data_IF_394036410452
#
_entry.id   IF_394036410452
#
_cell.length_a   1.000
_cell.length_b   1.000
_cell.length_c   1.000
_cell.angle_alpha   90.00
_cell.angle_beta   90.00
_cell.angle_gamma   90.00
#
_symmetry.space_group_name_H-M   'P 1'
#
loop_
_entity.id
_entity.type
_entity.pdbx_description
1 polymer ?
#
# COMPACT_ATOMS: atom_id res chain seq x y z
N UNK A 1 -9.75 -12.37 12.56
CA UNK A 1 -8.40 -12.17 13.30
C UNK A 1 -7.02 -13.29 12.31
N UNK A 2 -6.60 -13.64 11.58
CA UNK A 2 -5.77 -14.31 11.06
C UNK A 2 -5.00 -13.40 9.69
N UNK A 3 -5.24 -11.91 9.72
CA UNK A 3 -4.17 -10.97 8.57
C UNK A 3 -3.71 -10.47 9.63
N UNK A 4 -3.44 -10.41 10.79
CA UNK A 4 -2.33 -9.76 11.80
C UNK A 4 -0.88 -10.75 12.08
N UNK A 5 -1.39 -11.93 11.77
CA UNK A 5 -0.07 -12.96 11.52
C UNK A 5 0.64 -12.75 11.04
N UNK A 6 0.68 -12.31 9.50
CA UNK A 6 1.51 -11.64 8.42
C UNK A 6 2.40 -10.71 9.15
N UNK A 7 2.01 -9.63 9.41
CA UNK A 7 2.72 -8.51 9.50
C UNK A 7 3.55 -8.58 11.09
N UNK A 8 2.82 -8.99 12.39
CA UNK A 8 3.47 -9.64 13.64
C UNK A 8 4.34 -10.44 13.30
N UNK A 9 4.29 -11.88 12.31
CA UNK A 9 5.60 -12.68 11.96
C UNK A 9 6.80 -11.79 10.97
N UNK A 10 6.46 -11.12 10.37
CA UNK A 10 7.93 -10.14 9.67
C UNK A 10 8.32 -9.67 10.54
N UNK A 11 7.35 -8.80 11.43
CA UNK A 11 7.89 -7.56 12.56
C UNK A 11 8.74 -8.37 13.57
N UNK A 12 8.61 -9.61 13.98
CA UNK A 12 9.28 -10.47 15.19
C UNK A 12 10.24 -10.46 14.18
N UNK A 13 10.21 -11.04 13.17
CA UNK A 13 12.06 -11.26 12.05
C UNK A 13 12.84 -10.21 11.98
N UNK A 14 12.38 -9.04 11.83
CA UNK A 14 12.98 -8.10 11.85
C UNK A 14 13.42 -7.63 12.76
N UNK A 15 12.79 -7.74 14.11
CA UNK A 15 13.64 -7.25 15.47
C UNK A 15 14.52 -8.29 15.62
N UNK A 16 14.31 -9.45 15.46
CA UNK A 16 15.20 -10.21 15.32
C UNK A 16 16.47 -10.67 14.79
N UNK A 17 16.45 -9.96 13.79
CA UNK A 17 17.72 -9.77 12.56
C UNK A 17 18.52 -8.59 13.01
N UNK A 18 17.87 -7.35 13.64
CA UNK A 18 17.97 -6.32 14.26
C UNK A 18 19.27 -6.19 15.37
N UNK A 19 18.36 -7.55 16.28
CA UNK A 19 19.53 -7.66 17.08
C UNK A 19 20.62 -8.65 17.00
N UNK A 20 20.07 -9.59 15.86
CA UNK A 20 21.82 -10.60 15.47
C UNK A 20 22.87 -10.03 14.67
N UNK A 21 22.46 -8.51 14.28
CA UNK A 21 23.23 -7.29 13.61
C UNK A 21 23.03 -8.03 12.11
N UNK A 22 22.37 -8.91 11.43
CA UNK A 22 22.37 -9.21 10.07
C UNK A 22 21.70 -8.31 8.85
N UNK A 23 21.02 -7.32 9.64
CA UNK A 23 20.50 -6.24 9.39
C UNK A 23 20.53 -5.06 9.93
N UNK A 24 20.71 -4.05 9.34
CA UNK A 24 20.67 -2.59 10.69
C UNK A 24 19.84 -1.83 10.22
N UNK A 25 19.77 -0.63 11.02
CA UNK A 25 18.71 0.36 11.05
C UNK A 25 18.42 1.54 9.43
N UNK A 26 19.69 1.33 8.98
CA UNK A 26 20.68 2.02 7.66
C UNK A 26 19.96 1.07 6.50
N UNK A 27 20.39 -0.13 6.79
CA UNK A 27 20.21 -1.55 5.48
C UNK A 27 18.92 -0.77 4.37
N UNK A 28 18.66 -0.63 3.53
CA UNK A 28 17.33 -0.75 2.65
C UNK A 28 16.24 -0.99 3.15
N UNK A 29 14.81 -0.62 3.24
CA UNK A 29 14.34 -1.39 4.20
C UNK A 29 13.35 -2.62 3.47
N UNK A 30 13.73 -2.90 2.19
CA UNK A 30 13.59 -3.83 1.17
C UNK A 30 14.03 -5.01 2.05
N UNK A 31 15.32 -4.91 2.53
CA UNK A 31 15.93 -5.79 2.94
C UNK A 31 15.47 -6.45 4.13
N UNK A 32 14.79 -5.37 5.25
CA UNK A 32 14.33 -5.54 6.37
C UNK A 32 13.25 -6.53 5.96
N UNK A 33 12.73 -6.81 4.97
CA UNK A 33 11.39 -7.58 4.68
C UNK A 33 11.95 -8.57 3.34
N UNK A 34 12.93 -8.95 2.57
CA UNK A 34 12.72 -9.86 1.66
C UNK A 34 14.03 -11.25 2.10
N UNK A 35 15.02 -10.68 3.25
CA UNK A 35 16.12 -11.41 3.61
C UNK A 35 15.63 -12.50 4.52
N UNK A 36 14.25 -12.47 4.90
CA UNK A 36 14.11 -12.99 5.77
C UNK A 36 12.26 -14.19 5.11
N UNK A 37 11.37 -13.52 4.62
CA UNK A 37 10.10 -14.23 4.58
C UNK A 37 10.01 -14.83 3.34
N UNK A 38 11.17 -15.64 2.80
CA UNK A 38 11.39 -15.93 1.88
C UNK A 38 10.50 -17.14 0.78
N UNK A 39 9.80 -17.56 0.53
CA UNK A 39 8.61 -18.30 -0.11
C UNK A 39 7.24 -17.58 0.01
N UNK A 40 6.98 -16.75 1.11
CA UNK A 40 5.79 -16.57 1.77
C UNK A 40 5.00 -15.29 1.28
N UNK A 41 6.18 -14.58 0.64
CA UNK A 41 5.84 -13.10 0.26
C UNK A 41 6.15 -13.37 -1.76
N UNK A 42 5.82 -12.38 -2.10
CA UNK A 42 5.69 -11.77 -3.57
C UNK A 42 7.05 -10.56 -3.27
N UNK A 43 7.42 -10.06 -4.17
CA UNK A 43 8.37 -8.70 -3.90
C UNK A 43 7.53 -7.90 -5.28
N UNK A 44 6.90 -7.27 -5.72
CA UNK A 44 6.06 -6.61 -6.74
C UNK A 44 7.32 -5.46 -7.18
N UNK A 45 7.33 -4.66 -6.73
CA UNK A 45 8.12 -3.20 -6.73
C UNK A 45 9.65 -3.86 -7.97
N UNK A 46 10.68 -3.48 -7.03
CA UNK A 46 12.15 -3.61 -7.76
C UNK A 46 12.56 -4.70 -7.74
N UNK A 47 12.19 -6.02 -8.20
CA UNK A 47 12.37 -7.11 -8.55
C UNK A 47 13.93 -7.15 -9.28
N UNK A 48 14.49 -6.21 -9.73
CA UNK A 48 15.72 -5.89 -10.83
C UNK A 48 16.82 -6.10 -9.80
N UNK A 49 16.69 -5.08 -8.76
CA UNK A 49 17.57 -5.18 -7.47
C UNK A 49 17.72 -5.74 -6.31
N UNK A 50 16.41 -6.80 -6.08
CA UNK A 50 15.90 -7.80 -5.21
C UNK A 50 17.00 -8.51 -5.55
N UNK A 51 17.11 -9.20 -7.17
CA UNK A 51 18.12 -9.88 -7.56
C UNK A 51 19.22 -9.76 -7.60
N UNK A 52 19.85 -8.77 -8.03
CA UNK A 52 21.05 -8.12 -8.45
C UNK A 52 21.54 -7.53 -6.68
N UNK A 53 20.94 -7.37 -5.78
CA UNK A 53 21.77 -6.65 -4.79
C UNK A 53 21.63 -7.51 -3.33
N UNK A 54 20.14 -7.63 -3.32
CA UNK A 54 20.15 -8.94 -2.05
C UNK A 54 19.88 -10.47 -2.42
N UNK A 55 20.86 -10.66 -3.73
CA UNK A 55 20.47 -12.22 -4.06
C UNK A 55 18.96 -13.12 -4.14
N UNK A 56 17.55 -11.96 -4.16
CA UNK A 56 16.47 -12.33 -3.77
C UNK A 56 15.85 -12.57 -5.44
N UNK A 57 15.75 -13.82 -5.79
CA UNK A 57 15.28 -14.24 -7.26
C UNK A 57 13.58 -14.87 -6.52
N UNK A 58 12.61 -13.60 -7.40
CA UNK A 58 10.86 -14.67 -6.79
C UNK A 58 10.99 -15.20 -7.83
N UNK A 59 11.67 -15.56 -8.84
CA UNK A 59 11.56 -16.50 -10.12
C UNK A 59 12.23 -17.52 -10.13
N UNK A 60 13.48 -17.99 -9.02
CA UNK A 60 14.58 -18.93 -8.94
C UNK A 60 14.08 -20.05 -9.15
N UNK A 61 13.15 -20.23 -8.93
CA UNK A 61 12.49 -21.97 -8.93
C UNK A 61 11.55 -21.95 -10.09
N UNK A 62 11.12 -21.77 -10.56
CA UNK A 62 9.86 -21.29 -11.47
C UNK A 62 10.41 -21.39 -12.98
N UNK A 63 9.74 -21.91 -13.90
CA UNK A 63 9.68 -22.28 -15.27
C UNK A 63 9.61 -21.32 -16.08
N UNK A 64 10.38 -20.68 -17.06
CA UNK A 64 9.48 -19.18 -17.48
C UNK A 64 8.60 -19.92 -18.74
N UNK A 65 7.89 -21.05 -19.29
CA UNK A 65 7.04 -21.83 -19.42
C UNK A 65 5.49 -21.23 -18.74
N UNK A 66 5.55 -21.70 -17.58
CA UNK A 66 5.00 -21.46 -16.36
C UNK A 66 4.30 -19.83 -16.13
N UNK A 67 5.82 -19.20 -16.00
CA UNK A 67 5.59 -17.65 -16.17
C UNK A 67 4.95 -16.83 -17.27
N UNK A 68 5.46 -17.42 -18.73
CA UNK A 68 4.71 -17.26 -19.86
C UNK A 68 3.10 -17.44 -19.64
N UNK A 69 2.80 -18.68 -18.79
CA UNK A 69 0.95 -19.02 -19.36
C UNK A 69 0.37 -18.16 -17.93
N UNK A 70 1.17 -17.68 -16.45
CA UNK A 70 0.31 -16.27 -16.27
C UNK A 70 0.88 -15.17 -16.36
N UNK A 71 0.73 -14.86 -18.10
CA UNK A 71 1.35 -13.25 -18.51
C UNK A 71 2.06 -12.36 -18.07
N UNK A 72 3.17 -13.57 -17.49
CA UNK A 72 4.29 -12.80 -17.06
C UNK A 72 5.73 -12.76 -18.19
N UNK A 73 6.08 -11.57 -18.90
CA UNK A 73 6.76 -11.40 -20.07
C UNK A 73 7.59 -11.06 -19.75
N UNK A 74 8.96 -11.59 -20.30
CA UNK A 74 10.31 -11.14 -20.09
C UNK A 74 10.45 -9.84 -19.52
N UNK A 75 10.48 -8.60 -20.06
CA UNK A 75 10.31 -7.41 -19.58
C UNK A 75 9.71 -7.20 -18.20
N UNK A 76 8.65 -8.20 -17.63
CA UNK A 76 8.40 -7.69 -15.86
C UNK A 76 9.19 -8.86 -15.11
N UNK A 77 10.22 -9.70 -15.80
CA UNK A 77 11.04 -10.11 -14.52
C UNK A 77 11.60 -9.50 -13.47
N UNK A 78 11.89 -8.97 -13.85
CA UNK A 78 12.92 -7.60 -13.28
C UNK A 78 13.31 -6.35 -13.42
N UNK A 79 12.26 -5.70 -13.43
CA UNK A 79 11.77 -4.95 -13.89
C UNK A 79 11.37 -3.50 -12.18
N UNK A 80 11.16 -2.63 -12.38
CA UNK A 80 11.07 -1.45 -11.18
C UNK A 80 9.33 -0.76 -11.69
N UNK A 81 8.19 -1.46 -10.52
CA UNK A 81 7.19 -0.95 -11.34
C UNK A 81 6.56 0.19 -10.89
N UNK A 82 7.35 0.80 -9.43
CA UNK A 82 6.66 1.99 -8.69
C UNK A 82 4.78 1.63 -8.56
N UNK A 83 4.81 0.74 -8.21
CA UNK A 83 3.07 0.24 -8.22
C UNK A 83 3.37 -0.40 -6.79
N UNK A 84 1.77 0.06 -6.00
CA UNK A 84 1.33 -0.48 -4.64
C UNK A 84 0.77 -2.01 -4.91
N UNK A 85 0.83 -2.67 -3.68
CA UNK A 85 1.91 -2.62 -2.80
C UNK A 85 3.16 -3.25 -3.40
N UNK A 86 4.32 -2.31 -2.35
CA UNK A 86 5.80 -3.10 -2.62
C UNK A 86 5.60 -4.58 -2.48
N UNK A 87 4.70 -5.23 -1.48
CA UNK A 87 4.78 -7.05 -1.13
C UNK A 87 3.49 -7.55 -0.82
N UNK A 88 3.23 -8.21 -1.38
CA UNK A 88 1.97 -9.45 -0.86
C UNK A 88 2.43 -10.52 -0.42
N UNK A 89 2.01 -10.68 0.54
CA UNK A 89 1.78 -12.14 1.27
C UNK A 89 1.08 -13.31 0.85
N UNK A 90 1.63 -14.83 1.00
CA UNK A 90 0.72 -15.76 0.17
C UNK A 90 -0.64 -15.70 1.00
N UNK A 91 -1.91 -16.07 0.11
CA UNK A 91 -3.08 -16.55 0.89
C UNK A 91 -3.42 -17.85 1.04
N UNK A 92 -3.73 -18.31 2.15
CA UNK A 92 -4.15 -19.45 2.56
C UNK A 92 -5.30 -20.10 2.69
N UNK A 93 -5.91 -21.09 2.53
CA UNK A 93 -7.60 -21.71 2.38
C UNK A 93 -7.49 -21.97 3.50
N UNK A 94 -8.28 -21.40 4.87
CA UNK A 94 -9.17 -22.02 5.71
C UNK A 94 -10.58 -22.39 5.94
N UNK A 95 -11.00 -23.68 5.91
CA UNK A 95 -12.36 -23.97 6.14
C UNK A 95 -12.86 -23.29 4.10
N UNK A 96 -14.12 -22.52 4.49
CA UNK A 96 -14.54 -22.02 3.06
C UNK A 96 -13.89 -20.71 2.96
N UNK A 97 -12.97 -20.12 3.93
CA UNK A 97 -12.47 -18.92 3.51
C UNK A 97 -11.41 -18.34 3.62
N UNK A 98 -10.78 -17.39 3.33
CA UNK A 98 -9.24 -17.16 2.48
C UNK A 98 -8.63 -16.45 4.25
N UNK A 99 -7.40 -17.01 4.65
CA UNK A 99 -6.75 -16.37 5.57
C UNK A 99 -5.46 -15.70 4.32
N UNK A 100 -4.65 -14.50 5.40
CA UNK A 100 -3.22 -13.96 4.91
C UNK A 100 -3.73 -13.37 4.04
N UNK A 101 -2.26 -13.57 3.68
CA UNK A 101 -2.69 -12.36 1.66
C UNK A 101 -2.41 -11.11 2.13
N UNK A 102 -1.81 -10.43 3.58
CA UNK A 102 -1.70 -8.95 3.50
C UNK A 102 -1.01 -8.62 2.40
N UNK A 103 -1.21 -7.47 2.49
CA UNK A 103 -0.43 -6.07 1.40
C UNK A 103 0.38 -5.31 2.39
N UNK A 104 1.57 -5.13 1.57
CA UNK A 104 2.67 -4.13 2.65
C UNK A 104 3.55 -2.98 1.91
N UNK A 105 3.23 -1.78 1.91
CA UNK A 105 3.75 -0.61 1.48
C UNK A 105 4.99 -0.11 2.38
N UNK A 106 6.35 0.14 1.85
CA UNK A 106 6.94 0.61 1.95
C UNK A 106 6.98 2.12 2.43
N UNK A 107 7.41 2.97 3.25
CA UNK A 107 7.64 4.37 3.54
C UNK A 107 8.60 4.56 4.29
N UNK A 108 9.90 5.17 3.55
CA UNK A 108 11.16 5.59 3.71
C UNK A 108 11.22 7.04 3.49
N UNK A 109 11.69 7.35 4.66
CA UNK A 109 11.68 9.46 4.94
C UNK A 109 12.86 9.61 5.49
N UNK A 110 14.00 10.75 4.58
CA UNK A 110 14.93 11.38 5.74
C UNK A 110 14.55 11.94 7.26
N UNK A 111 13.12 12.54 6.94
CA UNK A 111 12.26 13.48 7.62
C UNK A 111 12.24 12.87 8.93
N UNK A 112 11.00 13.06 9.84
CA UNK A 112 10.65 12.67 10.94
C UNK A 112 8.99 12.35 10.38
N UNK A 113 8.74 13.24 9.37
CA UNK A 113 7.31 12.88 9.04
C UNK A 113 7.41 11.89 7.90
N UNK A 114 6.07 10.24 7.73
CA UNK A 114 5.68 9.94 7.05
C UNK A 114 6.15 10.55 5.34
N UNK A 115 6.57 9.37 4.54
CA UNK A 115 6.54 9.37 2.96
C UNK A 115 4.78 9.21 2.63
N UNK A 116 4.91 10.32 1.46
CA UNK A 116 3.59 10.15 0.95
C UNK A 116 3.40 9.07 0.48
N UNK A 117 1.52 8.63 0.03
CA UNK A 117 1.04 7.66 0.09
C UNK A 117 0.74 8.04 -2.03
N UNK A 118 1.76 7.64 -2.69
CA UNK A 118 1.76 8.34 -3.79
C UNK A 118 0.31 7.60 -5.46
N UNK A 119 0.46 6.63 -4.52
CA UNK A 119 -0.34 5.55 -5.97
C UNK A 119 -2.17 5.14 -5.04
N UNK A 120 -2.09 5.17 -3.73
CA UNK A 120 -3.54 5.24 -2.98
C UNK A 120 -3.68 6.01 -1.89
N UNK A 121 -4.68 5.84 -1.37
CA UNK A 121 -4.72 6.36 -0.67
C UNK A 121 -4.86 5.12 1.00
N UNK A 122 -4.32 5.03 1.76
CA UNK A 122 -4.17 4.30 3.02
C UNK A 122 -5.39 3.80 3.25
N UNK A 123 -5.89 2.30 3.64
CA UNK A 123 -6.99 1.73 4.27
C UNK A 123 -6.73 0.65 4.85
N UNK A 124 -7.56 0.28 5.34
CA UNK A 124 -7.09 -1.37 6.46
C UNK A 124 -7.24 -2.11 5.62
N UNK A 125 -8.03 -2.31 4.08
CA UNK A 125 -8.24 -3.28 3.29
C UNK A 125 -8.34 -2.90 1.79
N UNK A 126 -8.19 -3.76 1.25
CA UNK A 126 -8.18 -3.59 -0.52
C UNK A 126 -8.32 -4.81 -0.69
N UNK A 127 -8.45 -4.76 -1.97
CA UNK A 127 -8.68 -6.43 -3.03
C UNK A 127 -7.71 -6.44 -4.18
N UNK A 128 -7.48 -7.37 -4.53
CA UNK A 128 -6.66 -7.45 -6.16
C UNK A 128 -7.29 -6.60 -7.26
N UNK A 129 -8.87 -6.73 -7.28
CA UNK A 129 -9.48 -6.37 -8.32
C UNK A 129 -9.45 -4.52 -8.22
N UNK A 130 -9.86 -4.01 -7.08
CA UNK A 130 -9.46 -2.85 -6.76
C UNK A 130 -8.00 -2.09 -7.07
N UNK A 131 -6.64 -3.02 -6.59
CA UNK A 131 -5.48 -2.30 -6.76
C UNK A 131 -4.96 -2.64 -8.21
N UNK A 132 -5.68 -3.75 -9.01
CA UNK A 132 -5.50 -3.39 -10.56
C UNK A 132 -5.73 -2.36 -11.23
N UNK A 133 -7.29 -1.88 -10.97
CA UNK A 133 -7.87 -0.56 -11.37
C UNK A 133 -6.77 0.60 -11.03
N UNK A 134 -6.61 0.93 -9.63
CA UNK A 134 -5.67 1.87 -8.99
C UNK A 134 -4.49 1.79 -9.63
N UNK A 135 -3.66 0.59 -9.92
CA UNK A 135 -2.28 0.66 -10.88
C UNK A 135 -2.46 0.80 -12.16
N UNK A 136 -3.97 0.37 -12.94
CA UNK A 136 -4.37 0.49 -14.19
C UNK A 136 -3.64 -0.52 -15.13
N UNK A 137 -2.78 -1.51 -14.60
CA UNK A 137 -2.58 -2.70 -14.90
C UNK A 137 -2.74 -3.89 -14.01
N UNK A 138 -2.52 -5.45 -14.34
CA UNK A 138 -2.94 -6.44 -13.54
C UNK A 138 -1.55 -7.15 -13.23
N UNK A 139 -0.44 -6.62 -12.94
CA UNK A 139 0.59 -7.02 -12.19
C UNK A 139 0.51 -7.70 -11.17
N UNK A 140 0.07 -6.93 -10.20
CA UNK A 140 0.23 -7.80 -9.15
C UNK A 140 -0.89 -8.92 -8.97
N UNK A 141 -2.23 -8.96 -9.46
CA UNK A 141 -2.70 -10.33 -9.71
C UNK A 141 -2.16 -11.38 -9.95
N UNK A 142 -1.48 -10.89 -11.70
CA UNK A 142 -0.19 -11.98 -12.06
C UNK A 142 0.89 -12.65 -11.12
N UNK A 143 1.41 -11.87 -10.41
CA UNK A 143 1.88 -12.38 -9.70
C UNK A 143 1.32 -13.18 -8.63
N UNK A 144 0.01 -12.97 -8.19
CA UNK A 144 -0.10 -13.84 -7.10
C UNK A 144 -0.59 -15.07 -7.79
N UNK A 145 -1.27 -14.69 -9.19
CA UNK A 145 -1.36 -16.24 -10.02
C UNK A 145 -0.25 -17.13 -9.94
N UNK A 146 0.48 -16.63 -10.21
CA UNK A 146 1.87 -17.35 -9.87
C UNK A 146 2.43 -17.93 -8.60
N UNK A 147 2.17 -16.85 -7.38
CA UNK A 147 2.81 -17.68 -5.60
C UNK A 147 1.31 -18.37 -5.45
N UNK A 148 0.15 -18.05 -5.87
CA UNK A 148 -0.81 -18.90 -4.87
C UNK A 148 -1.57 -19.99 -5.60
N UNK A 149 -1.52 -19.75 -6.88
CA UNK A 149 -1.56 -21.09 -7.64
C UNK A 149 -3.06 -20.98 -8.41
N UNK A 150 -3.11 -22.92 -7.76
CA UNK A 150 -4.89 -22.95 -8.02
C UNK A 150 -5.52 -21.94 -6.97
N UNK A 151 -5.31 -21.12 -5.53
CA UNK A 151 -6.23 -20.54 -4.85
C UNK A 151 -6.06 -19.12 -6.18
N UNK A 152 -5.74 -18.39 -6.85
CA UNK A 152 -5.87 -17.76 -7.03
C UNK A 152 -6.20 -18.09 -9.05
N UNK A 153 -7.15 -19.15 -9.07
CA UNK A 153 -7.97 -19.05 -10.27
C UNK A 153 -9.49 -18.72 -10.00
N UNK A 154 -10.41 -18.93 -8.96
CA UNK A 154 -11.09 -18.50 -8.68
C UNK A 154 -11.39 -16.80 -8.79
N UNK A 155 -12.37 -16.22 -8.96
CA UNK A 155 -12.85 -14.76 -8.94
C UNK A 155 -12.70 -14.38 -7.66
N UNK A 156 -13.60 -15.08 -6.65
CA UNK A 156 -13.54 -14.68 -5.37
C UNK A 156 -11.97 -14.45 -4.91
N UNK A 157 -11.02 -15.28 -5.15
CA UNK A 157 -9.93 -14.54 -4.49
C UNK A 157 -9.53 -13.40 -5.35
N UNK A 158 -9.82 -12.99 -6.07
CA UNK A 158 -9.90 -11.58 -6.48
C UNK A 158 -9.98 -10.21 -5.79
N UNK A 159 -11.65 -10.73 -5.28
CA UNK A 159 -12.53 -9.98 -4.07
C UNK A 159 -12.02 -10.11 -3.27
N UNK A 160 -11.35 -11.07 -2.70
CA UNK A 160 -11.16 -11.14 -1.40
C UNK A 160 -10.37 -9.79 -0.52
N UNK A 161 -10.51 -9.24 0.51
CA UNK A 161 -10.57 -8.00 0.95
C UNK A 161 -9.01 -8.46 1.83
N UNK A 162 -7.80 -8.08 1.34
CA UNK A 162 -6.54 -8.19 2.17
C UNK A 162 -6.53 -7.08 2.72
N UNK A 163 -5.81 -7.45 4.02
CA UNK A 163 -5.23 -6.31 4.89
C UNK A 163 -4.10 -5.29 4.39
N UNK A 164 -4.79 -4.18 4.63
CA UNK A 164 -2.91 -3.41 4.55
C UNK A 164 -1.85 -3.06 5.50
N UNK A 165 -0.62 -3.14 5.66
CA UNK A 165 0.34 -2.62 6.36
C UNK A 165 1.42 -1.77 6.03
N UNK A 166 1.79 -0.99 6.79
CA UNK A 166 2.65 0.42 6.44
C UNK A 166 4.03 -0.44 7.07
N UNK A 167 4.96 -0.35 6.51
CA UNK A 167 5.99 -0.42 6.91
C UNK A 167 6.74 0.60 6.84
N UNK A 168 6.93 1.43 8.19
CA UNK A 168 7.44 3.17 7.99
C UNK A 168 8.85 2.92 8.57
N UNK A 169 9.98 4.00 7.93
CA UNK A 169 11.05 4.40 8.68
C UNK A 169 11.27 5.86 8.63
N UNK A 170 11.42 6.88 9.19
CA UNK A 170 11.74 7.80 9.95
C UNK A 170 12.97 8.08 10.43
N UNK A 171 13.71 9.56 9.67
CA UNK A 171 14.77 9.79 9.97
C UNK A 171 16.17 8.73 9.26
N UNK A 172 16.24 8.38 8.34
CA UNK A 172 16.59 7.04 7.17
C UNK A 172 18.15 7.18 7.99
N UNK A 173 18.62 8.29 7.63
CA UNK A 173 20.09 8.97 7.45
C UNK A 173 20.75 9.39 8.66
N UNK A 174 19.65 9.57 10.07
CA UNK A 174 20.09 9.61 11.47
C UNK A 174 19.88 8.71 12.31
N UNK A 175 21.24 9.17 13.79
CA UNK A 175 20.98 8.34 14.58
C UNK A 175 19.80 8.57 15.15
N UNK A 176 18.85 8.60 15.17
CA UNK A 176 17.23 8.85 15.48
C UNK A 176 16.64 7.68 14.60
N UNK A 177 16.82 7.00 14.29
CA UNK A 177 16.35 6.33 13.37
C UNK A 177 14.99 5.66 13.93
N UNK A 178 13.64 5.51 13.57
CA UNK A 178 12.66 4.74 14.10
C UNK A 178 12.08 4.08 12.83
N UNK A 179 11.66 2.78 13.14
CA UNK A 179 11.30 1.60 12.40
C UNK A 179 10.17 1.28 13.08
N UNK A 180 8.64 1.43 12.59
CA UNK A 180 7.14 1.11 12.56
C UNK A 180 6.57 0.10 11.87
N UNK A 181 6.01 -0.96 11.88
CA UNK A 181 4.88 -1.49 11.04
C UNK A 181 3.45 -0.88 11.68
N UNK A 182 2.67 -0.49 10.78
CA UNK A 182 1.11 0.51 11.02
C UNK A 182 0.09 -0.15 10.14
N UNK A 183 -0.67 -0.55 10.79
CA UNK A 183 -1.98 -0.89 10.05
C UNK A 183 -2.65 0.02 9.32
N UNK A 184 -3.10 -0.49 8.10
CA UNK A 184 -3.83 0.56 7.62
C UNK A 184 -5.04 1.24 7.72
N UNK A 185 -5.93 0.63 8.63
CA UNK A 185 -6.69 1.77 9.54
C UNK A 185 -6.34 2.69 10.32
N UNK A 186 -5.17 2.68 10.98
CA UNK A 186 -4.64 3.77 11.64
C UNK A 186 -5.05 4.99 10.75
N UNK A 187 -4.81 5.19 9.34
CA UNK A 187 -4.84 6.53 8.54
C UNK A 187 -6.50 6.61 8.27
N UNK A 188 -7.55 5.92 8.71
CA UNK A 188 -8.76 5.87 8.02
C UNK A 188 -9.51 6.50 9.14
N UNK A 189 -9.33 7.71 9.77
CA UNK A 189 -9.67 8.55 10.70
C UNK A 189 -11.12 9.01 10.22
N UNK A 190 -10.78 8.90 8.94
CA UNK A 190 -12.50 9.40 8.14
C UNK A 190 -12.48 8.26 6.65
N UNK A 191 -13.57 7.89 6.28
CA UNK A 191 -13.95 6.60 5.18
C UNK A 191 -13.30 7.20 4.23
N UNK A 192 -13.00 6.29 3.34
CA UNK A 192 -11.94 7.13 1.85
C UNK A 192 -12.99 7.73 1.34
N UNK A 193 -14.62 7.15 0.93
CA UNK A 193 -15.29 7.67 0.61
C UNK A 193 -15.83 8.86 0.42
N UNK A 194 -15.57 9.68 1.87
CA UNK A 194 -15.93 10.61 2.48
C UNK A 194 -15.14 11.64 2.19
N UNK A 195 -13.24 10.92 2.65
CA UNK A 195 -11.92 11.89 1.62
C UNK A 195 -12.70 12.03 0.47
N UNK A 196 -13.05 11.66 -0.22
CA UNK A 196 -13.02 11.69 -2.09
C UNK A 196 -13.95 13.12 -2.35
N UNK A 197 -15.21 13.26 -2.06
CA UNK A 197 -16.05 14.06 -1.99
C UNK A 197 -15.49 15.54 -1.47
N UNK A 198 -15.29 15.14 -0.18
CA UNK A 198 -14.54 16.28 0.51
C UNK A 198 -13.58 16.99 -0.07
N UNK A 199 -12.81 16.35 -0.96
CA UNK A 199 -11.49 16.75 -1.47
C UNK A 199 -11.78 17.49 -2.64
N UNK A 200 -12.90 16.96 -3.50
CA UNK A 200 -14.41 17.85 -4.72
C UNK A 200 -14.24 18.92 -4.57
N UNK A 201 -15.30 19.04 -3.21
CA UNK A 201 -15.78 20.12 -3.00
C UNK A 201 -14.73 21.15 -2.58
N UNK A 202 -13.59 20.72 -1.56
CA UNK A 202 -12.25 21.91 -1.54
C UNK A 202 -12.13 22.71 -2.26
N UNK A 203 -11.52 21.81 -3.12
CA UNK A 203 -11.15 22.16 -4.91
C UNK A 203 -11.69 22.99 -5.78
N UNK A 204 -13.41 22.69 -5.29
CA UNK A 204 -14.52 23.62 -6.07
C UNK A 204 -14.53 24.84 -5.27
N UNK A 205 -14.69 24.76 -3.93
CA UNK A 205 -14.80 26.52 -2.90
C UNK A 205 -13.91 27.26 -3.11
N UNK A 206 -12.57 26.71 -3.33
CA UNK A 206 -10.94 27.43 -3.56
C UNK A 206 -11.06 28.14 -5.03
N UNK A 207 -11.59 27.28 -5.87
CA UNK A 207 -11.66 28.33 -7.48
C UNK A 207 -12.85 29.20 -7.27
N UNK A 208 -13.84 28.97 -6.52
CA UNK A 208 -15.13 30.04 -6.47
C UNK A 208 -14.70 31.08 -5.76
N UNK A 209 -13.60 31.21 -4.97
CA UNK A 209 -12.97 31.89 -3.81
C UNK A 209 -11.73 32.91 -5.09
N UNK A 210 -11.60 32.28 -5.17
CA UNK A 210 -10.10 32.88 -6.21
C UNK A 210 -10.88 33.40 -7.60
N UNK A 211 -12.24 32.98 -7.93
CA UNK A 211 -12.78 33.77 -9.27
C UNK A 211 -13.67 34.86 -8.80
N UNK A 212 -13.61 34.99 -7.15
CA UNK A 212 -15.17 35.66 -6.97
C UNK A 212 -16.64 35.40 -7.04
N UNK A 213 -17.05 34.49 -7.39
CA UNK A 213 -18.05 33.50 -8.10
C UNK A 213 -18.82 33.61 -6.37
N UNK A 214 -20.00 34.28 -6.48
CA UNK A 214 -20.82 34.35 -4.90
C UNK A 214 -21.98 33.42 -5.48
N UNK A 215 -21.77 31.79 -4.71
CA UNK A 215 -23.03 31.09 -5.10
C UNK A 215 -24.30 31.19 -3.44
N UNK A 216 -25.04 30.79 -3.66
CA UNK A 216 -26.01 30.44 -2.85
C UNK A 216 -26.12 29.25 -1.58
N UNK A 217 -26.27 29.33 -0.55
CA UNK A 217 -25.80 28.39 0.27
C UNK A 217 -26.62 27.16 -0.09
N UNK A 218 -28.13 27.66 -0.70
CA UNK A 218 -28.19 26.47 -0.93
C UNK A 218 -28.38 25.78 -2.33
N UNK A 219 -27.94 26.31 -2.84
CA UNK A 219 -27.15 26.13 -4.41
C UNK A 219 -25.55 24.38 -3.70
N UNK A 220 -25.13 25.66 -3.12
CA UNK A 220 -23.70 25.12 -2.18
C UNK A 220 -23.90 23.44 -1.40
N UNK A 221 -25.72 23.55 -1.10
CA UNK A 221 -25.95 22.12 -0.30
C UNK A 221 -26.43 20.87 -1.79
N UNK A 222 -26.93 21.44 -2.38
CA UNK A 222 -27.29 20.83 -3.85
C UNK A 222 -25.87 20.45 -4.29
N UNK A 223 -24.42 21.04 -4.58
CA UNK A 223 -23.30 20.70 -4.83
C UNK A 223 -22.90 19.67 -3.79
N UNK A 224 -23.19 19.93 -2.78
CA UNK A 224 -22.23 18.75 -2.00
C UNK A 224 -23.11 17.27 -2.00
N UNK A 225 -24.15 17.54 -2.04
CA UNK A 225 -24.82 16.29 -2.05
C UNK A 225 -24.83 15.83 -3.58
N UNK A 226 -24.62 16.10 -4.55
CA UNK A 226 -24.35 15.31 -6.11
C UNK A 226 -22.61 15.14 -5.84
N UNK A 227 -21.67 16.00 -5.18
CA UNK A 227 -20.93 15.50 -4.95
C UNK A 227 -20.31 14.22 -3.95
N UNK A 228 -21.45 13.94 -2.97
CA UNK A 228 -21.49 12.87 -1.85
C UNK A 228 -21.96 11.70 -2.63
N UNK A 229 -22.12 11.39 -3.95
CA UNK A 229 -22.48 10.10 -4.59
C UNK A 229 -21.02 10.20 -5.53
N UNK A 230 -19.66 10.63 -5.15
CA UNK A 230 -18.41 10.60 -5.89
C UNK A 230 -17.77 9.81 -4.43
N UNK A 231 -17.67 8.35 -4.82
CA UNK A 231 -17.42 7.75 -3.38
C UNK A 231 -16.27 6.39 -3.91
N UNK A 232 -16.69 6.08 -5.08
CA UNK A 232 -16.13 4.70 -5.92
C UNK A 232 -14.02 5.29 -6.53
N UNK A 233 -13.47 4.78 -5.76
CA UNK A 233 -12.28 4.96 -5.87
C UNK A 233 -11.25 4.59 -7.66
N UNK A 234 -12.29 3.29 -7.80
CA UNK A 234 -12.35 2.62 -8.95
C UNK A 234 -12.71 3.36 -10.54
N UNK A 235 -14.06 3.86 -10.15
CA UNK A 235 -14.06 4.78 -11.23
C UNK A 235 -13.36 6.07 -11.71
N UNK A 236 -12.68 6.89 -9.99
CA UNK A 236 -12.08 8.21 -10.00
C UNK A 236 -10.47 7.88 -11.06
N UNK A 237 -10.28 6.95 -10.43
CA UNK A 237 -9.30 5.95 -11.40
C UNK A 237 -8.61 5.32 -12.13
N UNK A 238 -9.84 5.50 -13.17
CA UNK A 238 -9.69 4.59 -14.09
C UNK A 238 -9.94 5.60 -15.45
N UNK A 239 -9.29 5.57 -16.50
CA UNK A 239 -9.14 6.22 -17.49
C UNK A 239 -10.26 6.61 -18.46
N UNK A 240 -10.23 7.90 -18.09
CA UNK A 240 -11.76 8.47 -18.71
C UNK A 240 -11.37 8.58 -20.12
N UNK A 241 -12.48 7.94 -21.21
CA UNK A 241 -12.74 9.03 -22.44
C UNK A 241 -13.67 9.74 -22.40
N UNK A 242 -13.33 11.00 -22.84
CA UNK A 242 -13.80 12.35 -23.16
C UNK A 242 -13.83 12.58 -24.65
N UNK A 243 -15.38 12.47 -25.62
CA UNK A 243 -15.19 13.18 -26.11
C UNK A 243 -14.85 13.94 -26.78
N UNK A 244 -13.75 13.62 -28.38
CA UNK A 244 -13.12 15.03 -28.88
C UNK A 244 -11.61 15.02 -28.58
N UNK A 245 -11.42 14.42 -26.65
CA UNK A 245 -10.34 14.81 -26.46
C UNK A 245 -9.14 13.91 -26.84
N UNK A 246 -8.13 14.49 -27.41
CA UNK A 246 -6.75 13.31 -27.70
C UNK A 246 -5.91 12.44 -26.61
N UNK A 247 -6.28 12.88 -25.27
CA UNK A 247 -5.62 12.18 -24.28
C UNK A 247 -6.99 11.65 -22.99
N UNK A 248 -6.36 10.79 -22.66
CA UNK A 248 -7.28 9.76 -21.36
C UNK A 248 -6.94 10.01 -20.19
N UNK A 249 -7.82 11.36 -19.36
CA UNK A 249 -6.90 11.86 -18.34
C UNK A 249 -7.61 10.22 -17.06
N UNK A 250 -6.70 10.37 -16.19
CA UNK A 250 -6.65 9.62 -15.19
C UNK A 250 -6.39 10.32 -14.20
N UNK A 251 -7.32 10.30 -12.92
CA UNK A 251 -7.42 11.12 -11.44
C UNK A 251 -6.69 10.08 -10.71
N UNK A 252 -5.12 10.54 -10.05
CA UNK A 252 -4.85 9.62 -8.77
C UNK A 252 -5.10 10.37 -7.31
N UNK A 253 -5.72 9.81 -6.64
CA UNK A 253 -6.00 11.07 -5.54
C UNK A 253 -4.50 10.18 -4.68
N UNK A 254 -3.36 11.61 -4.14
CA UNK A 254 -1.86 11.09 -3.42
C UNK A 254 -2.44 11.70 -1.93
N UNK A 255 -1.96 10.87 -0.78
CA UNK A 255 -2.28 11.49 0.70
C UNK A 255 -1.05 11.42 1.41
N UNK A 256 -0.76 12.51 1.98
CA UNK A 256 0.19 13.22 2.90
C UNK A 256 -0.52 13.11 4.29
N UNK A 257 0.69 12.61 5.32
CA UNK A 257 -0.12 11.92 6.58
C UNK A 257 0.24 13.60 7.23
N UNK A 258 -0.75 14.34 7.88
CA UNK A 258 -0.81 15.35 8.82
C UNK A 258 0.31 14.78 9.98
N UNK A 259 0.80 15.89 10.50
CA UNK A 259 1.51 15.48 12.00
C UNK A 259 1.07 14.95 12.78
N UNK A 260 -0.41 15.50 13.33
CA UNK A 260 -1.35 14.71 14.04
C UNK A 260 -1.28 13.45 13.69
N UNK A 261 -1.47 13.10 12.42
CA UNK A 261 -1.80 11.55 12.01
C UNK A 261 -0.26 11.12 11.75
N UNK A 262 0.62 11.12 12.77
CA UNK A 262 2.13 10.45 12.34
C UNK A 262 2.26 9.50 13.66
N UNK A 263 2.09 8.46 13.02
CA UNK A 263 2.25 7.09 13.99
C UNK A 263 3.78 7.28 15.32
N UNK A 264 4.52 7.84 14.65
CA UNK A 264 6.04 8.06 14.66
C UNK A 264 6.36 9.12 15.96
N UNK A 265 5.60 10.29 15.77
CA UNK A 265 5.76 11.18 16.83
C UNK A 265 4.85 11.17 17.96
N UNK A 266 3.83 10.34 17.98
CA UNK A 266 2.79 10.00 18.51
C UNK A 266 2.60 9.00 19.71
N UNK A 267 3.46 7.81 19.73
CA UNK A 267 3.71 7.12 20.08
C UNK A 267 4.76 6.91 21.47
N UNK A 268 4.20 7.51 22.62
CA UNK A 268 4.74 7.09 23.77
C UNK A 268 3.23 6.77 24.88
N UNK A 269 3.15 5.41 24.23
CA UNK A 269 1.88 4.34 24.70
C UNK A 269 0.83 4.92 25.41
N UNK A 270 -0.52 4.45 24.64
CA UNK A 270 -1.61 4.40 25.29
C UNK A 270 -2.58 3.59 24.01
N UNK A 271 -2.94 1.97 24.25
CA UNK A 271 -3.82 1.25 23.83
C UNK A 271 -5.65 2.49 23.89
N UNK A 272 -5.79 2.03 22.80
CA UNK A 272 -6.87 1.95 22.91
C UNK A 272 -7.33 0.58 22.26
N UNK A 273 -7.98 -0.30 22.38
CA UNK A 273 -8.36 -1.48 21.57
C UNK A 273 -9.31 -0.58 19.98
N UNK A 274 -8.07 -1.67 19.08
CA UNK A 274 -8.24 -1.56 17.63
C UNK A 274 -6.82 -1.57 16.74
N UNK A 275 -5.76 -0.83 17.24
CA UNK A 275 -4.74 0.12 16.17
C UNK A 275 -3.55 -1.04 16.51
N UNK A 276 -2.93 -1.81 16.31
CA UNK A 276 -1.30 -2.20 16.42
C UNK A 276 -0.46 -1.53 16.36
N UNK A 277 -0.06 -1.18 16.79
CA UNK A 277 1.50 -0.27 16.34
C UNK A 277 2.78 -0.73 17.24
N UNK A 278 3.07 -1.60 16.31
CA UNK A 278 4.99 -1.99 16.98
C UNK A 278 6.30 -1.06 16.65
N UNK A 279 6.73 -0.46 17.51
CA UNK A 279 7.53 0.64 17.41
C UNK A 279 8.99 0.15 17.97
N UNK A 280 9.91 0.85 17.46
CA UNK A 280 11.54 0.08 18.37
C UNK A 280 12.16 1.18 17.70
N UNK A 281 12.73 1.97 19.41
CA UNK A 281 13.39 3.63 19.36
C UNK A 281 15.24 2.69 19.26
N UNK A 282 15.97 2.84 18.55
CA UNK A 282 17.58 2.99 18.94
C UNK A 282 17.41 4.39 19.69
N UNK A 283 18.54 4.11 21.06
CA UNK A 283 19.02 4.65 22.08
C UNK A 283 20.78 4.24 22.04
N UNK A 284 21.53 5.48 21.96
CA UNK A 284 22.79 4.98 21.95
C UNK A 284 23.00 4.77 23.26
N UNK A 285 24.27 3.77 24.09
CA UNK A 285 24.52 4.21 25.26
C UNK A 285 25.42 4.55 25.00
#
# INVERSE_FOLDING_TARGET
>A
MTSLTDATTLFVRVVNNLKKGTINFHSPLEEFVIRKCGEDLAYIDNRKDAKNIYGFDLWGNLSIDRLKKQGIKKTLLYSQSQQFPDFLFKVKKQAEGYIGGSLMELKDSKGGNIASFNSTIPTEYKSLEEIDIINGNNLVSKIARVLDGKLAQNESYFKFERRCFYLIRTHKESKKVKVSIVDGSFFETVPKEHLFYQTFLYILRAHLEKKKIKISQQTLKEVEKALSCVTDQTIIASSKILEKASVRPRLRIMAEVHPEGNPIVNFILRLPKVASTLSFNHHPK
#
